data_IF_110375306805
#
_entry.id   IF_110375306805
#
_cell.length_a   1.000
_cell.length_b   1.000
_cell.length_c   1.000
_cell.angle_alpha   90.00
_cell.angle_beta   90.00
_cell.angle_gamma   90.00
#
_symmetry.space_group_name_H-M   'P 1'
#
loop_
_entity.id
_entity.type
_entity.pdbx_description
1 polymer ?
#
# COMPACT_ATOMS: atom_id res chain seq x y z
N UNK A 1 11.63 8.13 -10.10
CA UNK A 1 10.83 7.75 -8.87
C UNK A 1 9.69 8.50 -8.64
N UNK A 2 8.38 7.72 -7.98
CA UNK A 2 7.24 8.01 -8.18
C UNK A 2 6.65 8.65 -7.10
N UNK A 3 5.95 9.45 -7.31
CA UNK A 3 5.45 9.82 -5.64
C UNK A 3 4.27 8.55 -5.38
N UNK A 4 3.76 8.66 -4.19
CA UNK A 4 2.30 7.76 -3.51
C UNK A 4 1.51 8.04 -4.46
N UNK A 5 1.01 8.44 -4.79
CA UNK A 5 -0.20 8.90 -5.94
C UNK A 5 -0.16 8.58 -7.18
N UNK A 6 0.98 8.53 -7.60
CA UNK A 6 1.16 8.01 -8.70
C UNK A 6 1.76 6.49 -9.23
N UNK A 7 2.58 6.21 -7.73
CA UNK A 7 2.35 4.80 -7.59
C UNK A 7 1.18 3.57 -7.38
N UNK A 8 0.09 4.60 -7.03
CA UNK A 8 -1.26 3.84 -6.26
C UNK A 8 -1.62 3.68 -7.92
N UNK A 9 -1.59 4.74 -8.87
CA UNK A 9 -2.14 4.99 -9.84
C UNK A 9 -1.54 3.99 -11.04
N UNK A 10 -0.46 4.04 -11.22
CA UNK A 10 0.48 2.69 -11.63
C UNK A 10 0.61 1.23 -11.66
N UNK A 11 0.23 1.28 -9.88
CA UNK A 11 -0.31 -0.50 -9.90
C UNK A 11 -1.50 -0.52 -10.31
N UNK A 12 -2.44 -0.22 -10.44
CA UNK A 12 -3.55 -0.25 -10.45
C UNK A 12 -3.72 -0.07 -12.29
N UNK A 13 -3.52 0.31 -12.76
CA UNK A 13 -3.38 0.38 -14.07
C UNK A 13 -2.61 -0.58 -14.93
N UNK A 14 -1.60 -0.82 -14.43
CA UNK A 14 -0.38 -2.24 -14.43
C UNK A 14 -1.01 -3.31 -14.10
N UNK A 15 -2.44 -3.63 -13.69
CA UNK A 15 -3.04 -4.99 -12.93
C UNK A 15 -2.11 -5.20 -12.15
N UNK A 16 -1.28 -4.95 -11.09
CA UNK A 16 -0.29 -5.15 -10.01
C UNK A 16 -1.16 -5.32 -8.54
N UNK A 17 -2.16 -4.88 -8.55
CA UNK A 17 -3.67 -4.51 -7.41
C UNK A 17 -4.82 -4.33 -8.26
N UNK A 18 -5.77 -4.89 -7.15
CA UNK A 18 -6.96 -4.30 -8.17
C UNK A 18 -7.36 -2.73 -7.74
N UNK A 19 -7.34 -2.51 -6.30
CA UNK A 19 -7.64 -1.29 -5.65
C UNK A 19 -6.70 -1.20 -4.14
N UNK A 20 -5.89 0.19 -4.57
CA UNK A 20 -5.11 0.83 -3.34
C UNK A 20 -4.69 2.05 -3.75
N UNK A 21 -5.09 2.87 -2.39
CA UNK A 21 -4.88 4.56 -2.09
C UNK A 21 -4.10 4.48 -1.80
N UNK A 22 -2.99 5.78 -1.90
CA UNK A 22 -1.98 6.56 -1.57
C UNK A 22 -1.99 6.68 0.15
N UNK A 23 -2.91 6.85 0.56
CA UNK A 23 -3.15 6.82 2.15
C UNK A 23 -2.58 5.45 2.58
N UNK A 24 -2.94 4.22 1.96
CA UNK A 24 -3.07 2.66 2.07
C UNK A 24 -0.86 2.67 2.15
N UNK A 25 -0.96 2.70 0.52
CA UNK A 25 0.55 2.94 0.77
C UNK A 25 1.14 3.53 1.74
N UNK A 26 1.34 5.06 1.67
CA UNK A 26 1.47 5.59 3.47
C UNK A 26 1.53 4.87 3.94
N UNK A 27 0.58 4.20 5.18
CA UNK A 27 0.71 3.01 5.82
C UNK A 27 1.75 2.30 5.81
N UNK A 28 1.59 1.54 5.02
CA UNK A 28 2.41 0.56 4.76
C UNK A 28 4.31 1.13 4.52
N UNK A 29 4.33 1.92 3.75
CA UNK A 29 5.77 2.78 4.13
C UNK A 29 6.03 2.58 5.69
N UNK A 30 5.19 2.80 6.79
CA UNK A 30 5.27 2.50 8.05
C UNK A 30 5.33 2.00 9.07
N UNK A 31 4.50 0.78 8.71
CA UNK A 31 4.20 -0.45 9.69
C UNK A 31 5.09 -1.54 8.60
N UNK A 32 5.51 -1.63 7.15
CA UNK A 32 6.09 -2.40 6.98
C UNK A 32 7.81 -2.65 6.77
N UNK A 33 8.39 -3.17 7.71
CA UNK A 33 10.18 -2.51 7.57
C UNK A 33 10.59 -3.24 5.83
N UNK A 34 9.76 -4.39 5.50
CA UNK A 34 10.04 -4.66 3.62
C UNK A 34 9.61 -3.96 2.68
N UNK A 35 9.41 -2.67 3.35
CA UNK A 35 8.58 -1.82 2.27
C UNK A 35 9.82 -0.93 1.17
N UNK A 36 9.64 -1.13 0.29
CA UNK A 36 10.70 -0.49 -0.96
C UNK A 36 11.05 1.39 -0.12
N UNK A 37 12.30 1.55 -0.45
CA UNK A 37 12.81 2.52 0.19
C UNK A 37 12.13 3.62 -0.49
N UNK A 38 11.80 4.80 0.42
CA UNK A 38 11.43 6.06 0.22
C UNK A 38 12.09 7.11 0.49
N UNK A 39 12.14 7.76 -0.66
CA UNK A 39 12.44 9.58 -0.48
C UNK A 39 12.33 9.92 -0.32
N UNK A 40 12.36 11.29 0.32
CA UNK A 40 11.45 12.22 0.80
C UNK A 40 12.57 13.46 -0.37
N UNK A 41 11.21 13.95 -0.59
CA UNK A 41 11.40 15.02 -1.96
C UNK A 41 10.93 16.50 -2.09
N UNK A 42 10.87 17.30 -1.11
CA UNK A 42 10.56 18.59 -0.56
C UNK A 42 8.75 18.16 0.00
N UNK A 43 8.25 18.48 0.39
CA UNK A 43 6.79 17.99 0.90
C UNK A 43 6.56 16.18 0.65
N UNK A 44 6.92 16.00 -0.23
CA UNK A 44 6.10 14.75 -0.93
C UNK A 44 7.70 13.25 -0.37
N UNK A 45 6.91 12.20 -0.73
CA UNK A 45 7.39 10.96 -0.13
C UNK A 45 7.37 10.27 -1.79
N UNK A 46 8.46 9.73 -2.51
CA UNK A 46 8.35 8.83 -3.54
C UNK A 46 9.33 7.80 -3.47
N UNK A 47 8.47 6.60 -4.13
CA UNK A 47 9.74 5.49 -4.25
C UNK A 47 9.90 4.73 -5.67
N UNK A 48 10.87 3.91 -5.88
CA UNK A 48 11.19 3.60 -7.29
C UNK A 48 10.18 2.64 -7.44
N UNK A 49 9.55 2.63 -8.82
CA UNK A 49 8.60 1.60 -9.03
C UNK A 49 9.07 0.38 -9.49
N UNK A 50 10.37 -0.07 -9.57
CA UNK A 50 10.78 -1.37 -10.22
C UNK A 50 11.03 -1.61 -8.76
N UNK A 51 11.08 -1.49 -7.75
CA UNK A 51 11.45 -1.98 -6.62
C UNK A 51 10.33 -2.28 -6.07
N UNK A 52 9.18 -1.24 -6.11
CA UNK A 52 7.73 -1.11 -5.49
C UNK A 52 7.03 -2.62 -6.03
N UNK A 53 6.85 -2.00 -7.26
CA UNK A 53 6.12 -3.02 -8.25
C UNK A 53 5.79 -4.68 -7.92
N UNK A 54 7.18 -5.53 -7.31
CA UNK A 54 7.43 -6.32 -7.27
C UNK A 54 6.72 -7.09 -5.72
N UNK A 55 7.04 -6.29 -4.72
CA UNK A 55 6.78 -5.51 -3.47
C UNK A 55 4.99 -5.74 -3.40
N UNK A 56 4.50 -5.23 -4.08
CA UNK A 56 3.21 -5.09 -4.54
C UNK A 56 2.41 -6.50 -5.07
N UNK A 57 2.74 -6.45 -5.90
CA UNK A 57 3.11 -8.04 -6.74
C UNK A 57 2.68 -9.32 -5.47
N UNK A 58 3.84 -9.33 -5.38
CA UNK A 58 3.97 -10.32 -4.35
C UNK A 58 3.43 -10.83 -2.55
N UNK A 59 2.98 -9.29 -2.27
CA UNK A 59 2.38 -8.90 -1.36
C UNK A 59 0.83 -9.48 -1.21
N UNK A 60 0.70 -10.91 -0.65
CA UNK A 60 -0.82 -11.72 -0.52
C UNK A 60 -1.55 -10.62 0.28
N UNK A 61 -2.22 -9.60 -0.57
CA UNK A 61 -3.50 -9.07 -0.32
C UNK A 61 -4.28 -9.66 1.20
N UNK A 62 -3.69 -9.30 2.80
CA UNK A 62 -4.64 -10.09 3.84
C UNK A 62 -6.06 -9.29 3.87
N UNK A 63 -6.58 -8.81 2.50
CA UNK A 63 -7.42 -8.53 1.91
C UNK A 63 -9.05 -9.01 2.70
N UNK A 64 -8.73 -10.29 3.74
CA UNK A 64 -9.48 -10.80 5.02
C UNK A 64 -9.42 -10.37 6.06
N UNK A 65 -8.35 -9.61 6.36
CA UNK A 65 -8.17 -9.06 7.96
C UNK A 65 -9.04 -7.87 8.35
N UNK A 66 -9.85 -7.12 8.21
CA UNK A 66 -10.80 -6.12 8.67
C UNK A 66 -10.26 -6.57 10.03
N UNK A 67 -9.60 -5.73 10.40
CA UNK A 67 -9.31 -5.50 12.18
C UNK A 67 -10.42 -4.58 12.42
N UNK A 68 -11.50 -3.93 11.58
CA UNK A 68 -12.77 -3.22 12.26
C UNK A 68 -13.96 -3.91 12.57
N UNK A 69 -13.99 -5.24 12.38
CA UNK A 69 -14.91 -6.35 12.99
C UNK A 69 -14.86 -6.71 14.19
N UNK A 70 -14.30 -5.45 15.55
CA UNK A 70 -14.69 -5.94 16.53
C UNK A 70 -16.28 -6.35 16.37
N UNK A 71 -16.34 -7.79 16.56
CA UNK A 71 -17.08 -8.70 16.93
C UNK A 71 -18.51 -7.74 18.39
N UNK A 72 -19.23 -6.84 17.43
CA UNK A 72 -20.95 -6.75 18.05
C UNK A 72 -20.97 -8.27 18.27
N UNK A 73 -21.00 -8.65 19.89
CA UNK A 73 -21.39 -9.81 20.12
C UNK A 73 -23.19 -9.56 19.84
N UNK A 74 -23.91 -10.56 19.25
CA UNK A 74 -25.12 -10.12 19.50
C UNK A 74 -26.00 -11.57 20.62
N UNK A 75 -25.58 -10.12 22.07
CA UNK A 75 -26.61 -11.04 22.96
C UNK A 75 -27.95 -10.89 22.84
N UNK A 76 -28.49 -11.97 23.16
CA UNK A 76 -29.71 -12.75 23.18
C UNK A 76 -31.02 -12.14 24.30
#
# INVERSE_FOLDING_TARGET
MVSFRELARRLISDGVVERITHQRISQLAREDADFPPVVPVGPSSVVDYRKARPYFANRKSKQGQRTDLKKADPEA
#
